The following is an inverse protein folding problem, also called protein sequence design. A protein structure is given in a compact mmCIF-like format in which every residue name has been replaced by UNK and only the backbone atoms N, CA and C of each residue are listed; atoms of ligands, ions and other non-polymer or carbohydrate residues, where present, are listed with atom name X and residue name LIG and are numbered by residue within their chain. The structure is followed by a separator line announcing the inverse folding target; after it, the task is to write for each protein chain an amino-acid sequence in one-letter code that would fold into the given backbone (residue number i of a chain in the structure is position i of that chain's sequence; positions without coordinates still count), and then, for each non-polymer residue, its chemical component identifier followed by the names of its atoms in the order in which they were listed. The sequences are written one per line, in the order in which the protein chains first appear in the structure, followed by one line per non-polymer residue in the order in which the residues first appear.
data_IF_252405305551
#
_entry.id   IF_252405305551
#
_cell.length_a   1.000
_cell.length_b   1.000
_cell.length_c   1.000
_cell.angle_alpha   90.00
_cell.angle_beta   90.00
_cell.angle_gamma   90.00
#
_symmetry.space_group_name_H-M   'P 1'
#
loop_
_entity.id
_entity.type
_entity.pdbx_description
1 polymer ?
#
# COMPACT_ATOMS: atom_id res chain seq x y z
N UNK A 1 -16.43 7.74 0.14
CA UNK A 1 -15.37 6.81 -0.92
C UNK A 1 -13.84 7.85 -0.59
N UNK A 2 -12.77 7.03 -0.67
CA UNK A 2 -11.44 7.85 0.16
C UNK A 2 -10.64 8.59 -1.39
N UNK A 3 -10.32 9.94 -1.28
CA UNK A 3 -9.21 10.17 -2.10
C UNK A 3 -7.81 9.39 -2.21
N UNK A 4 -7.61 8.73 -1.41
CA UNK A 4 -6.14 8.64 -1.17
C UNK A 4 -5.87 7.61 -0.43
N UNK A 5 -4.59 7.35 -0.28
CA UNK A 5 -3.95 6.30 0.99
C UNK A 5 -4.32 6.88 2.40
N UNK A 6 -3.63 7.79 2.35
CA UNK A 6 -3.83 8.61 3.82
C UNK A 6 -5.42 8.90 4.44
N UNK A 7 -6.13 9.51 3.57
CA UNK A 7 -7.37 9.37 4.03
C UNK A 7 -8.21 7.77 4.13
N UNK A 8 -7.87 6.68 3.56
CA UNK A 8 -8.28 5.85 3.82
C UNK A 8 -7.51 4.93 4.87
N UNK A 9 -6.42 5.13 5.37
CA UNK A 9 -5.66 5.20 6.68
C UNK A 9 -5.98 5.90 7.45
N UNK A 10 -6.81 6.37 7.53
CA UNK A 10 -7.42 7.68 8.89
C UNK A 10 -8.76 7.24 9.12
N UNK A 11 -9.38 6.89 7.40
CA UNK A 11 -11.20 6.48 8.07
C UNK A 11 -11.27 5.10 8.15
N UNK A 12 -10.64 3.94 7.70
CA UNK A 12 -10.66 2.65 8.08
C UNK A 12 -9.41 2.17 8.84
N UNK A 13 -9.71 1.53 9.57
CA UNK A 13 -9.18 0.85 10.80
C UNK A 13 -8.27 -0.50 9.89
N UNK A 14 -9.24 -1.15 9.33
CA UNK A 14 -8.86 -2.71 9.07
C UNK A 14 -7.81 -2.38 7.76
N UNK A 15 -7.70 -1.10 7.12
CA UNK A 15 -7.29 -0.58 6.40
C UNK A 15 -5.59 -0.56 6.80
N UNK A 16 -5.81 0.32 7.96
CA UNK A 16 -4.52 0.90 8.40
C UNK A 16 -3.82 -0.62 9.06
N UNK A 17 -4.44 -1.64 9.76
CA UNK A 17 -4.23 -2.49 10.77
C UNK A 17 -3.50 -3.58 9.16
N UNK A 18 -4.07 -3.30 8.33
CA UNK A 18 -3.24 -4.24 7.21
C UNK A 18 -2.65 -3.74 6.46
N UNK A 19 -2.29 -2.35 6.29
CA UNK A 19 -1.17 -1.49 5.94
C UNK A 19 0.18 -1.44 6.80
N UNK A 20 0.04 -1.80 8.13
CA UNK A 20 1.06 -1.62 9.15
C UNK A 20 1.34 -3.00 9.33
N UNK A 21 0.67 -4.19 8.70
CA UNK A 21 1.09 -5.10 8.77
C UNK A 21 2.39 -6.04 7.66
N UNK A 22 2.34 -4.68 6.75
CA UNK A 22 3.15 -4.87 5.76
C UNK A 22 4.78 -4.68 6.09
N UNK A 23 5.91 -5.27 5.55
CA UNK A 23 7.31 -4.87 5.85
C UNK A 23 7.65 -3.52 5.58
N UNK A 24 8.47 -2.70 6.15
CA UNK A 24 8.88 -1.22 6.11
C UNK A 24 8.80 -0.58 4.46
N UNK A 25 9.58 -1.75 3.40
CA UNK A 25 10.00 -1.10 2.36
C UNK A 25 8.19 -1.13 1.27
N UNK A 26 7.96 -2.11 1.41
CA UNK A 26 5.98 -2.39 0.77
C UNK A 26 5.74 -0.83 1.48
N UNK A 27 6.03 -0.10 2.54
CA UNK A 27 4.56 0.64 2.94
C UNK A 27 5.15 2.18 2.64
N UNK A 28 6.56 2.03 2.31
CA UNK A 28 7.01 3.02 1.56
C UNK A 28 6.84 3.23 0.05
N UNK A 29 6.88 1.74 -0.81
CA UNK A 29 6.32 2.21 -1.99
C UNK A 29 5.11 1.92 -2.52
N UNK A 30 4.02 1.71 -1.31
CA UNK A 30 2.88 2.32 -1.38
C UNK A 30 2.25 3.15 -1.09
N UNK A 31 2.71 4.30 -0.22
CA UNK A 31 2.66 5.56 0.30
C UNK A 31 3.21 6.32 -1.09
N UNK A 32 4.23 6.07 -2.13
CA UNK A 32 4.82 6.72 -3.49
C UNK A 32 3.14 6.61 -4.17
N UNK A 33 2.68 6.09 -3.79
CA UNK A 33 1.32 5.69 -5.26
C UNK A 33 0.14 6.00 -4.03
N UNK A 34 0.16 7.32 -3.40
CA UNK A 34 -0.70 7.42 -2.60
C UNK A 34 -2.12 7.52 -3.49
N UNK A 35 -2.07 8.38 -4.66
CA UNK A 35 -3.30 8.97 -5.32
C UNK A 35 -4.00 7.46 -5.98
N UNK A 36 -2.61 6.55 -5.82
CA UNK A 36 -3.80 5.09 -6.80
C UNK A 36 -4.45 4.49 -5.73
N UNK A 37 -4.25 4.68 -4.23
CA UNK A 37 -5.13 3.72 -3.44
C UNK A 37 -6.16 4.33 -2.81
N UNK A 38 -7.14 4.60 -3.52
CA UNK A 38 -8.98 5.21 -2.98
C UNK A 38 -9.65 4.21 -2.35
N UNK A 39 -9.03 2.50 -2.13
CA UNK A 39 -9.71 1.44 -1.29
C UNK A 39 -9.19 0.18 -0.53
N UNK A 40 -10.01 0.06 0.31
CA UNK A 40 -9.10 -1.36 1.04
C UNK A 40 -8.94 -2.13 -0.31
N UNK A 41 -9.86 -3.03 -0.94
CA UNK A 41 -9.57 -3.77 -2.11
C UNK A 41 -7.64 -3.30 -3.27
N UNK A 42 -8.10 -1.78 -3.23
CA UNK A 42 -6.75 -1.49 -4.22
C UNK A 42 -5.60 -1.33 -3.44
N UNK A 43 -5.88 -1.28 -1.86
CA UNK A 43 -4.11 -1.31 -1.05
C UNK A 43 -4.01 -2.67 -1.42
N UNK A 44 -4.90 -3.87 -0.83
CA UNK A 44 -4.71 -5.05 -0.97
C UNK A 44 -4.02 -5.53 -2.49
N UNK A 45 -4.29 -4.69 -3.46
CA UNK A 45 -3.92 -5.37 -5.06
C UNK A 45 -2.54 -4.94 -5.39
N UNK A 46 -2.46 -3.14 -4.83
CA UNK A 46 -1.15 -3.21 -4.81
C UNK A 46 -0.37 -3.31 -4.07
N UNK A 47 -0.30 -3.78 -2.82
CA UNK A 47 0.91 -4.45 -1.82
C UNK A 47 1.48 -5.66 -2.70
N UNK A 48 0.42 -6.86 -3.31
CA UNK A 48 0.55 -7.81 -3.97
C UNK A 48 1.65 -7.43 -5.30
N UNK A 49 0.93 -6.96 -6.16
CA UNK A 49 1.78 -6.09 -7.24
C UNK A 49 3.26 -5.70 -6.70
N UNK A 50 3.39 -4.77 -5.83
CA UNK A 50 4.21 -4.62 -5.05
C UNK A 50 5.88 -5.57 -4.71
N UNK A 51 4.97 -6.13 -4.01
CA UNK A 51 5.76 -7.45 -3.35
C UNK A 51 6.39 -7.92 -4.33
N UNK A 52 5.63 -8.36 -5.71
CA UNK A 52 5.59 -9.59 -6.79
C UNK A 52 7.05 -8.71 -7.26
N UNK A 53 6.88 -7.49 -7.77
CA UNK A 53 8.36 -6.90 -8.41
C UNK A 53 9.21 -6.53 -7.35
N UNK A 54 9.18 -6.58 -6.26
CA UNK A 54 10.25 -6.45 -4.79
C UNK A 54 11.03 -7.41 -5.23
N UNK A 55 10.39 -9.14 -4.77
CA UNK A 55 10.59 -10.24 -5.21
C UNK A 55 10.87 -10.35 -6.49
N UNK A 56 10.68 -9.93 -7.80
CA UNK A 56 11.77 -9.93 -9.58
C UNK A 56 12.31 -9.37 -9.07
N UNK A 57 13.22 -8.43 -8.76
CA UNK A 57 14.14 -7.33 -8.29
C UNK A 57 13.77 -6.01 -8.90
N UNK A 58 12.57 -6.27 -9.58
CA UNK A 58 12.39 -5.08 -10.53
C UNK A 58 12.46 -3.49 -9.91
N UNK A 59 11.99 -3.34 -9.01
CA UNK A 59 12.27 -1.90 -7.91
C UNK A 59 12.59 -2.39 -6.15
N UNK A 60 13.92 -1.80 -6.14
CA UNK A 60 14.53 -1.92 -5.08
C UNK A 60 13.79 -1.97 -3.46
N UNK A 61 14.25 -2.57 -2.57
CA UNK A 61 13.84 -2.36 -1.26
C UNK A 61 14.43 -1.37 -0.76
N UNK A 62 13.42 -0.25 -0.46
CA UNK A 62 14.28 1.51 -0.52
C UNK A 62 15.38 0.99 1.01
#
# INVERSE_FOLDING_TARGET
MYTDLQALLSGSSSARAYFLSLPVPLQMQLHRQNDAICSAAALRRRAAETEGLMKKGIIPPL
#
